data_IF_398719418013
#
_entry.id   IF_398719418013
#
_cell.length_a   1.000
_cell.length_b   1.000
_cell.length_c   1.000
_cell.angle_alpha   90.00
_cell.angle_beta   90.00
_cell.angle_gamma   90.00
#
_symmetry.space_group_name_H-M   'P 1'
#
loop_
_entity.id
_entity.type
_entity.pdbx_description
1 polymer ?
#
# COMPACT_ATOMS: atom_id res chain seq x y z
N UNK A 1 -15.75 -16.66 -9.12
CA UNK A 1 -14.94 -17.98 -9.23
C UNK A 1 -13.63 -16.70 -8.17
N UNK A 2 -13.21 -17.47 -7.34
CA UNK A 2 -12.10 -17.11 -6.43
C UNK A 2 -10.55 -17.52 -6.90
N UNK A 3 -10.06 -16.80 -6.84
CA UNK A 3 -8.53 -17.25 -6.90
C UNK A 3 -7.89 -17.17 -5.60
N UNK A 4 -7.52 -18.04 -4.84
CA UNK A 4 -6.92 -17.97 -3.31
C UNK A 4 -5.52 -18.01 -3.34
N UNK A 5 -4.60 -17.47 -3.39
CA UNK A 5 -3.42 -17.24 -3.28
C UNK A 5 -2.81 -17.30 -2.04
N UNK A 6 -3.13 -18.08 -0.59
CA UNK A 6 -3.26 -18.12 0.84
C UNK A 6 -1.85 -19.32 0.59
N UNK A 7 -1.55 -20.30 0.08
CA UNK A 7 -0.79 -21.30 -0.35
C UNK A 7 0.64 -20.82 -1.17
N UNK A 8 0.24 -19.60 -1.63
CA UNK A 8 1.45 -18.52 -2.22
C UNK A 8 2.12 -18.01 -1.51
N UNK A 9 3.05 -18.52 -0.33
CA UNK A 9 3.16 -18.07 1.16
C UNK A 9 4.71 -18.10 1.38
N UNK A 10 5.45 -18.54 0.25
CA UNK A 10 7.36 -18.24 0.23
C UNK A 10 7.55 -16.96 0.70
N UNK A 11 8.33 -16.80 1.39
CA UNK A 11 9.58 -16.08 1.51
C UNK A 11 11.02 -16.10 1.16
N UNK A 12 11.29 -15.56 0.07
CA UNK A 12 13.03 -15.78 0.18
C UNK A 12 13.95 -14.58 -0.01
N UNK A 13 14.79 -14.68 1.13
CA UNK A 13 15.61 -13.45 1.30
C UNK A 13 17.22 -13.81 0.85
N UNK A 14 17.57 -12.95 0.14
CA UNK A 14 19.15 -12.75 -0.20
C UNK A 14 19.45 -11.44 0.67
N UNK A 15 20.23 -12.09 1.16
CA UNK A 15 21.88 -11.13 2.10
C UNK A 15 22.52 -10.63 1.41
N UNK A 16 23.06 -11.37 0.03
CA UNK A 16 24.13 -10.78 -0.39
C UNK A 16 23.96 -9.29 -1.41
N UNK A 17 22.61 -9.67 -2.01
CA UNK A 17 22.04 -8.19 -2.57
C UNK A 17 20.91 -7.68 -1.66
N UNK A 18 20.81 -7.87 -0.77
CA UNK A 18 19.53 -7.44 0.36
C UNK A 18 18.09 -7.38 -0.41
N UNK A 19 17.49 -7.94 -0.96
CA UNK A 19 16.70 -8.62 -1.63
C UNK A 19 15.60 -9.62 -1.05
N UNK A 20 14.39 -9.31 -0.70
CA UNK A 20 13.56 -10.69 -1.04
C UNK A 20 12.40 -10.38 -2.22
N UNK A 21 11.97 -12.36 -2.00
CA UNK A 21 11.01 -12.44 -3.21
C UNK A 21 9.89 -12.70 -2.12
N UNK A 22 8.72 -12.64 -2.35
CA UNK A 22 8.08 -12.56 -1.52
C UNK A 22 6.52 -13.08 -1.97
N UNK A 23 5.75 -14.08 -1.86
CA UNK A 23 4.51 -14.50 -2.43
C UNK A 23 3.18 -13.25 -2.07
N UNK A 24 2.32 -13.60 -2.72
CA UNK A 24 1.73 -12.94 -2.15
C UNK A 24 0.30 -13.29 -1.08
N UNK A 25 0.23 -14.64 -0.97
CA UNK A 25 -0.47 -15.23 0.54
C UNK A 25 -0.56 -14.88 1.78
N UNK A 26 1.33 -14.18 1.76
CA UNK A 26 1.70 -14.24 3.13
C UNK A 26 0.96 -12.96 3.58
N UNK A 27 1.37 -13.02 5.43
CA UNK A 27 0.08 -12.24 6.16
C UNK A 27 1.40 -11.46 6.48
N UNK A 28 0.69 -10.18 7.16
CA UNK A 28 1.63 -8.91 7.10
C UNK A 28 2.97 -9.23 8.31
N UNK A 29 2.45 -9.67 9.52
CA UNK A 29 3.02 -10.47 10.45
C UNK A 29 3.99 -11.51 9.86
N UNK A 30 3.77 -12.30 8.88
CA UNK A 30 4.86 -13.50 8.84
C UNK A 30 5.81 -12.73 8.10
N UNK A 31 5.73 -11.91 7.16
CA UNK A 31 6.66 -10.83 6.64
C UNK A 31 7.62 -10.40 7.47
N UNK A 32 6.95 -9.21 8.35
CA UNK A 32 7.80 -8.78 9.04
C UNK A 32 8.65 -9.72 10.09
N UNK A 33 8.17 -10.68 10.43
CA UNK A 33 9.15 -11.91 11.18
C UNK A 33 9.72 -12.35 10.26
N UNK A 34 9.83 -13.04 9.24
CA UNK A 34 11.05 -13.41 8.53
C UNK A 34 11.68 -12.58 7.99
N UNK A 35 11.49 -11.07 7.47
CA UNK A 35 12.23 -10.00 7.22
C UNK A 35 13.27 -9.51 8.36
N UNK A 36 12.36 -9.38 9.71
CA UNK A 36 13.61 -9.10 10.91
C UNK A 36 14.38 -10.27 11.11
N UNK A 37 13.94 -11.65 11.26
CA UNK A 37 14.71 -12.58 11.40
C UNK A 37 16.56 -12.36 10.37
N UNK A 38 16.30 -11.63 8.87
CA UNK A 38 16.91 -11.68 8.47
C UNK A 38 17.74 -9.94 8.62
N UNK A 39 17.17 -9.32 9.23
CA UNK A 39 17.88 -7.78 9.82
C UNK A 39 17.33 -6.88 8.74
N UNK A 40 16.18 -7.11 7.93
CA UNK A 40 15.28 -6.62 7.19
C UNK A 40 14.27 -5.60 7.64
N UNK A 41 13.56 -4.64 7.32
CA UNK A 41 12.52 -3.94 7.83
C UNK A 41 11.61 -3.33 6.60
N UNK A 42 10.14 -3.29 6.57
CA UNK A 42 9.73 -2.73 5.41
C UNK A 42 8.94 -1.75 5.97
N UNK A 43 8.49 -0.63 4.73
CA UNK A 43 7.47 0.35 5.52
C UNK A 43 6.43 -0.09 4.76
N UNK A 44 5.30 -1.14 5.41
CA UNK A 44 4.22 -1.48 5.48
C UNK A 44 3.35 -1.23 6.48
N UNK A 45 2.15 -1.29 6.67
CA UNK A 45 1.02 -0.67 7.37
C UNK A 45 1.25 -1.45 9.21
N UNK A 46 1.40 -0.61 9.43
CA UNK A 46 0.85 -0.81 11.28
C UNK A 46 -0.09 -1.73 11.38
N UNK A 47 -1.13 -1.50 10.29
CA UNK A 47 -2.39 -2.58 10.39
C UNK A 47 -2.42 -2.88 8.74
N UNK A 48 -3.76 -3.58 7.99
CA UNK A 48 -3.52 -4.28 7.07
C UNK A 48 -3.56 -2.69 5.71
N UNK A 49 -3.82 -1.57 6.54
CA UNK A 49 -3.41 -0.32 5.62
C UNK A 49 -2.23 -0.11 5.39
N UNK A 50 -1.69 -0.50 3.85
CA UNK A 50 0.28 0.59 3.64
C UNK A 50 0.34 1.50 4.22
N UNK A 51 0.18 2.32 5.04
CA UNK A 51 0.64 3.33 5.68
C UNK A 51 1.56 2.78 6.99
N UNK A 52 2.82 3.03 6.94
CA UNK A 52 3.59 2.95 8.47
C UNK A 52 4.15 3.54 8.89
N UNK A 53 4.78 3.34 10.06
CA UNK A 53 5.44 4.01 10.99
C UNK A 53 6.83 4.16 10.47
N UNK A 54 7.52 3.69 9.44
CA UNK A 54 8.78 4.30 8.74
C UNK A 54 8.21 4.70 7.56
N UNK A 55 7.40 5.19 7.06
CA UNK A 55 6.66 5.49 6.18
C UNK A 55 7.62 6.96 5.18
N UNK A 56 7.49 7.58 6.38
CA UNK A 56 8.02 9.12 6.11
C UNK A 56 9.54 8.69 5.80
N UNK A 57 10.18 7.84 6.31
CA UNK A 57 11.61 7.69 6.30
C UNK A 57 11.57 7.05 4.78
N UNK A 58 11.40 6.21 4.63
CA UNK A 58 11.69 5.16 3.39
C UNK A 58 10.44 4.96 2.78
N UNK A 59 9.50 5.81 2.22
CA UNK A 59 8.37 5.65 1.36
C UNK A 59 7.66 4.71 1.60
N UNK A 60 6.44 4.97 0.08
CA UNK A 60 5.79 3.37 0.39
C UNK A 60 6.22 2.08 0.44
N UNK A 61 5.59 0.91 0.51
CA UNK A 61 5.80 0.15 0.15
C UNK A 61 6.43 -0.86 -1.32
N UNK A 62 5.25 0.01 -2.41
CA UNK A 62 5.39 0.59 -3.29
C UNK A 62 6.81 1.24 -4.07
N UNK A 63 7.35 2.39 -3.26
CA UNK A 63 8.86 2.80 -3.66
C UNK A 63 10.34 1.74 -3.73
N UNK A 64 9.58 0.51 -2.59
CA UNK A 64 10.82 -0.40 -2.44
C UNK A 64 10.48 -1.88 -2.92
N UNK A 65 9.55 -1.36 -4.04
CA UNK A 65 9.35 -3.09 -5.06
C UNK A 65 10.32 -2.33 -6.21
N UNK A 66 11.80 -3.39 -6.42
CA UNK A 66 12.16 -3.66 -7.81
C UNK A 66 11.87 -4.46 -8.66
N UNK A 67 10.84 -5.21 -8.60
CA UNK A 67 10.52 -6.33 -9.74
C UNK A 67 9.12 -6.76 -9.01
N UNK A 68 8.18 -7.07 -10.08
CA UNK A 68 7.27 -8.25 -9.68
C UNK A 68 6.68 -9.28 -11.06
N UNK A 69 6.53 -10.00 -10.45
CA UNK A 69 5.92 -11.44 -11.57
C UNK A 69 4.37 -11.57 -11.12
N UNK A 70 4.01 -11.75 -12.95
CA UNK A 70 2.60 -11.80 -12.96
C UNK A 70 1.96 -12.81 -13.81
N UNK A 71 0.85 -13.26 -13.49
CA UNK A 71 -0.06 -13.76 -14.89
C UNK A 71 -1.04 -13.06 -15.29
N UNK A 72 -1.06 -12.96 -16.75
CA UNK A 72 -2.18 -12.05 -17.56
C UNK A 72 -3.93 -12.85 -17.66
N UNK A 73 -4.47 -11.94 -18.35
CA UNK A 73 -5.98 -12.78 -17.68
C UNK A 73 -5.98 -13.97 -19.01
N UNK A 74 -4.82 -14.04 -20.05
CA UNK A 74 -5.13 -15.32 -21.23
C UNK A 74 -4.20 -16.29 -20.17
N UNK A 75 -3.88 -16.52 -19.40
CA UNK A 75 -2.54 -17.20 -18.71
C UNK A 75 -1.60 -17.36 -19.15
N UNK A 76 -0.92 -16.33 -19.45
CA UNK A 76 0.56 -15.78 -20.01
C UNK A 76 1.46 -15.27 -18.76
N UNK A 77 2.56 -15.92 -17.97
CA UNK A 77 3.12 -15.62 -17.14
C UNK A 77 4.50 -14.28 -17.57
N UNK A 78 4.32 -13.29 -16.70
CA UNK A 78 5.60 -12.65 -17.17
C UNK A 78 6.26 -12.27 -15.75
N UNK A 79 7.58 -12.45 -16.17
CA UNK A 79 8.73 -12.50 -15.56
C UNK A 79 10.16 -12.19 -16.47
N UNK A 80 10.79 -11.07 -15.78
CA UNK A 80 11.07 -10.38 -15.07
C UNK A 80 10.32 -8.76 -15.32
N UNK A 81 9.42 -8.55 -14.42
CA UNK A 81 8.67 -6.71 -14.81
C UNK A 81 9.35 -5.95 -13.47
N UNK A 82 10.17 -5.10 -14.44
CA UNK A 82 10.57 -3.76 -13.49
C UNK A 82 10.91 -2.83 -13.91
N UNK A 83 11.77 -1.43 -14.03
CA UNK A 83 12.12 -0.78 -14.76
C UNK A 83 12.50 -0.67 -15.69
N UNK A 84 13.63 -1.79 -16.08
CA UNK A 84 14.19 -2.05 -17.70
C UNK A 84 13.67 -3.23 -18.47
N UNK A 85 12.45 -3.84 -17.73
CA UNK A 85 11.68 -4.57 -18.50
C UNK A 85 10.68 -4.68 -18.15
N UNK A 86 9.83 -4.37 -19.20
CA UNK A 86 8.21 -4.00 -19.43
C UNK A 86 7.95 -3.46 -17.98
N UNK A 87 8.58 -2.03 -18.36
CA UNK A 87 8.57 -0.69 -17.73
C UNK A 87 6.97 -0.30 -16.50
N UNK A 88 5.89 -0.28 -18.71
CA UNK A 88 5.28 0.24 -18.77
C UNK A 88 4.22 -0.82 -17.59
N UNK A 89 4.51 -1.75 -17.24
CA UNK A 89 3.79 -2.78 -16.46
C UNK A 89 4.05 -2.46 -14.74
N UNK A 90 5.31 -2.26 -14.49
CA UNK A 90 5.85 -1.72 -13.02
C UNK A 90 5.75 -0.60 -12.46
N UNK A 91 5.23 0.64 -13.75
CA UNK A 91 4.57 1.60 -12.79
C UNK A 91 3.11 1.94 -12.32
N UNK A 92 2.18 0.30 -12.89
CA UNK A 92 1.10 0.35 -12.19
C UNK A 92 0.45 -1.07 -11.21
N UNK A 93 1.84 -1.34 -11.02
CA UNK A 93 1.38 -2.89 -9.77
C UNK A 93 0.22 -2.79 -8.88
N UNK A 94 0.03 -1.66 -8.32
CA UNK A 94 -1.20 -2.17 -7.57
C UNK A 94 -2.56 -2.16 -8.03
N UNK A 95 -2.55 -2.64 -9.58
CA UNK A 95 -3.63 -2.64 -10.11
C UNK A 95 -3.31 -4.27 -11.33
N UNK A 96 -2.59 -4.73 -11.05
CA UNK A 96 -2.07 -5.97 -11.98
C UNK A 96 -3.09 -7.08 -11.29
N UNK A 97 -3.50 -7.63 -12.65
CA UNK A 97 -4.48 -9.19 -12.02
C UNK A 97 -4.18 -9.55 -10.69
N UNK A 98 -2.88 -10.58 -10.92
CA UNK A 98 -2.62 -11.58 -10.15
C UNK A 98 -0.69 -11.13 -10.24
N UNK A 99 -0.80 -10.84 -9.12
CA UNK A 99 1.04 -10.75 -8.93
C UNK A 99 0.98 -12.12 -8.17
N UNK A 100 2.43 -12.96 -8.93
CA UNK A 100 2.71 -14.42 -8.47
C UNK A 100 4.06 -13.94 -7.18
N UNK A 101 4.33 -12.86 -7.02
CA UNK A 101 5.66 -12.34 -6.40
C UNK A 101 5.67 -11.11 -6.78
N UNK A 102 6.68 -10.39 -5.20
CA UNK A 102 6.84 -9.18 -5.32
C UNK A 102 8.47 -9.28 -4.82
N UNK A 103 9.75 -8.43 -5.61
CA UNK A 103 10.71 -8.07 -5.09
C UNK A 103 10.81 -7.26 -4.49
N UNK A 104 11.32 -7.41 -3.14
CA UNK A 104 11.27 -5.84 -2.32
C UNK A 104 13.01 -5.72 -2.34
N UNK A 105 13.62 -4.55 -2.04
CA UNK A 105 15.07 -4.24 -2.02
C UNK A 105 14.87 -3.45 -0.90
N UNK A 106 16.24 -3.19 0.63
CA UNK A 106 16.19 -2.90 1.46
C UNK A 106 17.47 -2.28 1.44
N UNK A 107 17.62 -1.28 3.15
CA UNK A 107 18.74 -0.87 3.55
C UNK A 107 19.59 -1.49 4.44
N UNK A 108 20.56 -1.23 4.75
CA UNK A 108 20.95 -2.11 6.37
C UNK A 108 20.85 -0.93 7.30
N UNK A 109 20.65 0.42 7.13
CA UNK A 109 20.33 1.22 7.74
C UNK A 109 18.95 1.16 8.25
N UNK A 110 18.21 0.37 7.84
CA UNK A 110 16.67 0.27 8.08
C UNK A 110 16.60 -0.41 9.61
N UNK A 111 17.61 -1.38 10.04
CA UNK A 111 18.31 -2.07 10.99
C UNK A 111 17.69 -1.28 12.83
N UNK A 112 18.24 0.19 12.37
CA UNK A 112 18.31 0.76 13.79
C UNK A 112 17.30 1.14 14.31
N UNK A 113 15.94 0.52 14.50
CA UNK A 113 14.54 1.30 15.16
C UNK A 113 13.97 0.05 16.48
N UNK A 114 14.83 -0.22 17.24
CA UNK A 114 14.29 -0.19 18.73
C UNK A 114 13.32 0.80 19.23
N UNK A 115 13.31 1.67 18.47
CA UNK A 115 12.14 2.71 18.67
C UNK A 115 10.83 2.42 18.82
N UNK A 116 10.82 1.90 17.22
CA UNK A 116 9.43 1.61 16.50
C UNK A 116 8.53 0.32 17.34
N UNK A 117 9.36 -0.69 17.34
CA UNK A 117 9.16 -2.11 18.10
C UNK A 117 8.50 -1.78 19.46
N UNK A 118 8.62 -0.93 19.76
CA UNK A 118 8.51 -0.05 21.22
C UNK A 118 7.19 0.56 20.95
N UNK A 119 6.93 1.62 20.37
CA UNK A 119 5.45 1.94 19.95
C UNK A 119 4.71 1.24 19.39
N UNK A 120 4.65 0.05 18.61
CA UNK A 120 4.33 -1.03 18.39
C UNK A 120 3.29 -2.19 19.01
N UNK A 121 4.56 -2.62 20.02
CA UNK A 121 4.35 -3.35 21.53
C UNK A 121 3.03 -2.00 22.46
N UNK A 122 3.53 -1.00 22.79
CA UNK A 122 2.88 -0.06 23.81
C UNK A 122 1.49 0.40 22.80
N UNK A 123 1.21 0.17 21.58
CA UNK A 123 -0.05 0.40 20.66
C UNK A 123 -0.97 -0.46 20.72
N UNK A 124 -0.50 -1.97 20.84
CA UNK A 124 -0.64 -3.47 20.63
C UNK A 124 -1.23 -3.45 22.21
N UNK A 125 -0.60 -3.33 23.09
CA UNK A 125 -0.65 -3.85 24.61
C UNK A 125 -1.88 -2.30 25.21
N UNK A 126 -2.05 -1.51 24.26
CA UNK A 126 -3.07 -0.47 24.90
C UNK A 126 -4.56 -0.76 24.26
N UNK A 127 -4.29 -1.09 22.69
CA UNK A 127 -5.55 -1.72 22.34
C UNK A 127 -6.01 -2.78 22.39
N UNK A 128 -5.58 -3.54 23.73
CA UNK A 128 -5.87 -5.03 24.32
C UNK A 128 -6.67 -4.89 25.16
N UNK A 129 -6.73 -3.65 26.21
CA UNK A 129 -6.94 -2.80 26.88
C UNK A 129 -8.07 -2.10 26.98
N UNK A 130 -8.63 -1.96 25.43
CA UNK A 130 -9.63 -0.86 25.27
C UNK A 130 -11.25 -1.47 25.48
N UNK A 131 -11.42 -1.28 26.60
CA UNK A 131 -12.91 -1.89 26.83
C UNK A 131 -14.23 -1.74 25.54
N UNK A 132 -13.96 -0.51 24.41
CA UNK A 132 -14.59 -0.29 23.74
C UNK A 132 -15.24 -0.86 22.22
N UNK A 133 -16.01 -0.91 21.67
CA UNK A 133 -16.21 -1.79 20.51
C UNK A 133 -15.66 -1.03 18.93
N UNK A 134 -15.41 0.03 18.74
CA UNK A 134 -14.87 0.95 17.78
C UNK A 134 -13.85 1.84 18.29
N UNK A 135 -12.43 1.32 16.96
CA UNK A 135 -11.60 2.89 17.38
C UNK A 135 -11.78 3.54 15.92
N UNK A 136 -12.25 4.78 16.11
CA UNK A 136 -11.87 5.50 15.01
C UNK A 136 -9.96 6.25 14.55
N UNK A 137 -9.11 5.68 13.77
CA UNK A 137 -8.10 5.75 13.79
C UNK A 137 -8.33 7.17 12.78
N UNK A 138 -7.85 8.18 13.08
CA UNK A 138 -7.13 9.50 12.19
C UNK A 138 -5.71 9.26 11.43
N UNK A 139 -5.79 8.76 10.40
CA UNK A 139 -4.34 9.07 9.94
C UNK A 139 -4.03 10.27 9.16
N UNK A 140 -3.16 10.85 10.06
CA UNK A 140 -2.89 12.20 9.39
C UNK A 140 -1.41 12.55 9.78
N UNK A 141 -0.64 11.86 8.10
CA UNK A 141 0.72 12.53 8.04
C UNK A 141 1.28 12.13 7.13
N UNK A 142 1.32 12.60 5.83
CA UNK A 142 1.92 12.69 4.86
C UNK A 142 2.69 13.31 4.35
N UNK A 143 3.75 13.08 3.91
CA UNK A 143 5.34 14.42 4.21
C UNK A 143 7.02 13.50 4.28
N UNK A 144 7.41 13.96 4.35
CA UNK A 144 8.69 13.36 4.47
C UNK A 144 9.76 12.94 3.10
N UNK A 145 9.99 11.74 2.73
CA UNK A 145 10.94 11.20 1.58
C UNK A 145 9.65 11.07 0.47
N UNK A 146 8.59 10.72 0.96
CA UNK A 146 7.37 10.47 -0.08
C UNK A 146 7.28 12.11 -0.85
N UNK A 147 7.69 13.11 -0.24
CA UNK A 147 7.33 14.38 -1.07
C UNK A 147 8.55 15.04 -1.78
N UNK A 148 9.41 14.26 -2.26
CA UNK A 148 10.77 14.11 -2.81
C UNK A 148 10.63 12.95 -4.13
N UNK A 149 9.73 12.08 -4.18
CA UNK A 149 9.63 11.19 -4.96
C UNK A 149 7.97 11.57 -5.80
N UNK A 150 8.62 11.37 -7.14
CA UNK A 150 7.73 12.18 -8.04
C UNK A 150 6.97 11.40 -8.36
N UNK A 151 5.74 11.70 -8.30
CA UNK A 151 4.06 11.53 -8.32
C UNK A 151 3.86 10.83 -9.71
N UNK A 152 4.90 10.22 -10.62
CA UNK A 152 4.80 9.32 -11.88
C UNK A 152 5.69 8.19 -11.65
N UNK A 153 6.55 7.81 -10.38
CA UNK A 153 7.33 7.02 -10.30
C UNK A 153 6.07 5.39 -9.61
N UNK A 154 5.08 5.70 -9.24
CA UNK A 154 4.44 4.24 -9.10
C UNK A 154 3.01 4.79 -8.96
N UNK A 155 1.75 4.27 -9.31
CA UNK A 155 0.58 4.68 -9.08
C UNK A 155 -0.29 5.09 -7.56
N UNK A 156 0.52 5.84 -7.08
CA UNK A 156 0.19 6.28 -5.53
C UNK A 156 0.13 7.57 -5.65
N UNK A 157 -1.04 8.37 -5.17
CA UNK A 157 -1.39 9.53 -5.58
C UNK A 157 -1.05 10.74 -4.52
N UNK A 158 -1.26 10.20 -3.11
CA UNK A 158 -1.29 10.75 -2.15
C UNK A 158 0.51 11.21 -1.48
N UNK A 159 1.00 11.58 -1.98
CA UNK A 159 2.23 12.46 -1.53
C UNK A 159 2.55 13.65 -0.46
N UNK A 160 1.30 14.66 -0.48
CA UNK A 160 1.43 15.62 0.35
C UNK A 160 -0.08 15.72 0.99
N UNK A 161 0.25 16.15 2.56
CA UNK A 161 -0.71 16.80 3.00
C UNK A 161 -0.13 17.14 4.49
N UNK A 162 -0.74 18.63 5.38
CA UNK A 162 -0.44 18.56 6.37
C UNK A 162 -1.92 18.50 7.00
N UNK A 163 -2.01 18.81 8.55
CA UNK A 163 -3.10 19.56 9.37
C UNK A 163 -4.24 18.57 10.20
N UNK A 164 -4.57 18.48 11.59
CA UNK A 164 -4.84 17.83 12.69
C UNK A 164 -6.16 17.82 13.08
N UNK A 165 -7.01 16.89 13.97
CA UNK A 165 -7.96 16.62 14.95
C UNK A 165 -9.34 17.58 14.99
N UNK A 166 -9.92 17.73 15.87
CA UNK A 166 -10.78 16.32 16.77
C UNK A 166 -12.28 16.80 17.00
N UNK A 167 -13.25 15.63 16.69
CA UNK A 167 -14.06 14.31 18.09
C UNK A 167 -15.40 14.82 18.05
N UNK A 168 -16.50 13.99 18.00
CA UNK A 168 -17.80 13.43 18.68
C UNK A 168 -18.78 14.24 18.95
N UNK A 169 -20.54 13.96 18.74
CA UNK A 169 -21.47 12.67 17.92
C UNK A 169 -22.41 13.02 18.63
N UNK A 170 -23.46 13.29 17.25
CA UNK A 170 -24.77 13.08 17.25
C UNK A 170 -24.87 12.38 16.07
N UNK A 171 -24.51 10.89 15.79
CA UNK A 171 -23.57 10.55 15.26
C UNK A 171 -23.81 10.89 13.59
N UNK A 172 -24.64 9.57 12.62
CA UNK A 172 -24.11 9.20 11.69
C UNK A 172 -24.01 10.33 10.51
N UNK A 173 -25.75 11.44 10.78
CA UNK A 173 -26.14 11.91 9.41
C UNK A 173 -24.99 13.45 9.84
N UNK A 174 -24.86 13.88 11.12
CA UNK A 174 -23.66 15.10 11.48
C UNK A 174 -22.22 14.18 11.36
N UNK A 175 -22.22 13.13 11.23
CA UNK A 175 -20.84 12.50 11.00
C UNK A 175 -20.68 12.13 9.56
N UNK A 176 -21.70 12.20 8.38
CA UNK A 176 -21.51 11.96 7.07
C UNK A 176 -21.17 13.52 6.42
N UNK A 177 -22.52 14.30 7.52
CA UNK A 177 -22.16 16.23 6.87
C UNK A 177 -21.04 16.68 7.03
N UNK A 178 -19.99 16.25 8.03
CA UNK A 178 -19.11 16.44 8.55
C UNK A 178 -17.76 15.47 7.78
N UNK A 179 -17.93 14.73 7.35
CA UNK A 179 -16.75 13.67 6.41
C UNK A 179 -16.95 14.57 5.24
N UNK A 180 -18.44 15.27 4.53
CA UNK A 180 -18.26 15.22 3.45
C UNK A 180 -17.77 16.93 3.55
N UNK A 181 -18.11 17.89 4.67
CA UNK A 181 -17.40 18.94 4.76
C UNK A 181 -16.04 19.30 4.94
N UNK A 182 -15.58 17.97 5.53
CA UNK A 182 -13.93 17.71 6.22
C UNK A 182 -13.52 17.36 4.99
N UNK A 183 -14.28 16.38 4.14
CA UNK A 183 -13.55 15.83 3.21
C UNK A 183 -12.99 17.22 2.28
N UNK A 184 -13.97 18.01 1.88
CA UNK A 184 -14.05 18.80 1.33
C UNK A 184 -13.09 20.07 1.51
N UNK A 185 -12.36 20.23 3.09
CA UNK A 185 -11.96 21.41 3.38
C UNK A 185 -11.08 21.04 3.79
N UNK A 186 -10.52 19.67 3.82
CA UNK A 186 -9.13 19.00 4.86
C UNK A 186 -8.70 17.83 3.85
N UNK A 187 -9.20 17.29 2.90
CA UNK A 187 -8.84 16.15 2.26
C UNK A 187 -8.85 16.50 0.74
N UNK A 188 -7.44 16.00 0.49
CA UNK A 188 -7.24 16.57 -1.01
C UNK A 188 -8.48 16.07 -1.98
N UNK A 189 -8.44 16.39 -3.37
CA UNK A 189 -9.64 15.66 -4.32
C UNK A 189 -9.39 14.10 -4.79
N UNK A 190 -8.24 13.63 -4.33
CA UNK A 190 -7.71 12.28 -4.45
C UNK A 190 -7.81 11.37 -3.11
N UNK A 191 -7.95 10.33 -3.52
CA UNK A 191 -8.78 8.77 -2.10
C UNK A 191 -7.74 7.80 -2.14
N UNK A 192 -7.41 7.47 -1.42
CA UNK A 192 -6.39 6.40 -1.20
C UNK A 192 -7.05 4.67 -1.50
N UNK A 193 -6.52 3.90 -2.89
CA UNK A 193 -6.74 2.90 -2.74
C UNK A 193 -7.27 1.93 -2.01
N UNK A 194 -6.60 2.02 -1.21
CA UNK A 194 -6.91 0.71 0.15
C UNK A 194 -8.35 1.16 1.23
N UNK A 195 -8.71 2.53 0.65
CA UNK A 195 -9.86 2.92 1.69
C UNK A 195 -10.94 2.81 0.67
N UNK A 196 -11.34 1.71 -0.09
CA UNK A 196 -12.70 2.02 -0.85
C UNK A 196 -14.17 2.55 -0.13
N UNK A 197 -14.29 3.66 -0.83
CA UNK A 197 -15.55 4.18 -0.01
C UNK A 197 -16.36 3.95 -1.80
N UNK A 198 -17.63 3.34 -1.42
CA UNK A 198 -19.07 2.49 -2.40
C UNK A 198 -19.86 3.88 -2.78
N UNK A 199 -19.77 5.09 -2.14
CA UNK A 199 -20.66 6.37 -2.58
C UNK A 199 -19.90 7.40 -3.30
N UNK A 200 -18.48 7.19 -3.39
CA UNK A 200 -17.21 7.81 -3.97
C UNK A 200 -17.63 8.11 -5.35
N UNK A 201 -18.01 10.04 -5.04
CA UNK A 201 -18.11 10.24 -7.02
C UNK A 201 -16.85 10.46 -7.76
N UNK A 202 -16.89 9.71 -9.06
CA UNK A 202 -16.23 10.32 -9.97
C UNK A 202 -14.97 9.47 -9.72
N UNK A 203 -14.92 7.94 -8.99
CA UNK A 203 -14.76 7.26 -7.76
C UNK A 203 -12.94 6.62 -8.90
N UNK A 204 -13.15 6.56 -10.55
CA UNK A 204 -11.39 6.19 -11.36
C UNK A 204 -10.68 7.66 -10.89
N UNK A 205 -11.21 8.61 -11.19
CA UNK A 205 -10.52 9.68 -11.42
C UNK A 205 -9.93 10.12 -9.84
N UNK A 206 -10.93 10.00 -9.18
CA UNK A 206 -10.71 10.19 -7.55
C UNK A 206 -9.32 9.40 -6.90
N UNK A 207 -9.82 8.11 -7.12
CA UNK A 207 -8.28 7.29 -7.33
C UNK A 207 -7.25 7.10 -7.78
N UNK A 208 -7.32 7.47 -9.00
CA UNK A 208 -6.09 7.26 -10.15
C UNK A 208 -5.75 8.82 -11.07
N UNK A 209 -6.50 9.60 -10.69
CA UNK A 209 -6.18 11.03 -11.07
C UNK A 209 -5.81 11.20 -12.76
N UNK A 210 -4.80 11.70 -13.37
CA UNK A 210 -4.42 12.06 -14.33
C UNK A 210 -3.32 10.78 -14.86
N UNK A 211 -3.31 9.20 -13.86
CA UNK A 211 -2.93 7.84 -14.48
C UNK A 211 -3.82 7.22 -14.88
N UNK A 212 -5.47 7.42 -14.77
CA UNK A 212 -6.08 7.07 -15.57
C UNK A 212 -6.09 6.47 -16.86
N UNK A 213 -5.90 7.48 -17.73
CA UNK A 213 -6.13 6.62 -19.00
C UNK A 213 -4.87 5.78 -19.56
N UNK A 214 -3.28 5.84 -19.06
CA UNK A 214 -2.42 5.11 -18.95
C UNK A 214 -2.82 3.90 -18.33
N UNK A 215 -3.19 3.80 -17.31
CA UNK A 215 -4.00 2.86 -16.66
C UNK A 215 -5.14 1.74 -17.44
N UNK A 216 -5.94 2.23 -17.85
CA UNK A 216 -6.83 2.05 -18.61
C UNK A 216 -6.07 1.49 -19.99
N UNK A 217 -5.34 1.88 -20.65
CA UNK A 217 -4.55 1.44 -21.83
C UNK A 217 -3.24 -0.11 -21.76
N UNK A 218 -2.93 0.39 -20.35
CA UNK A 218 -1.79 -1.15 -19.90
C UNK A 218 -2.83 -1.96 -19.31
N UNK A 219 -3.84 -2.00 -18.67
CA UNK A 219 -5.04 -2.82 -18.61
C UNK A 219 -5.67 -4.09 -19.94
N UNK A 220 -6.05 -3.40 -20.91
CA UNK A 220 -6.32 -3.51 -22.12
C UNK A 220 -4.74 -4.18 -22.69
N UNK A 221 -3.97 -4.15 -22.10
CA UNK A 221 -2.91 -5.01 -23.12
C UNK A 221 -2.83 -6.35 -22.02
N UNK A 222 -2.91 -6.53 -20.52
CA UNK A 222 -3.13 -7.34 -20.45
C UNK A 222 -4.29 -8.45 -19.77
N UNK A 223 -5.70 -7.80 -20.16
CA UNK A 223 -6.60 -8.08 -19.75
C UNK A 223 -7.27 -7.64 -20.58
N UNK A 224 -7.70 -7.83 -21.77
CA UNK A 224 -8.40 -7.18 -22.91
C UNK A 224 -10.18 -7.33 -23.11
N UNK A 225 -10.45 -8.22 -22.12
CA UNK A 225 -11.95 -8.85 -21.79
C UNK A 225 -11.97 -8.38 -20.46
N UNK A 226 -11.48 -7.41 -19.81
CA UNK A 226 -11.56 -7.32 -18.42
C UNK A 226 -12.43 -8.67 -17.07
N UNK A 227 -11.85 -9.64 -17.70
CA UNK A 227 -11.69 -11.13 -16.83
C UNK A 227 -11.57 -10.26 -15.46
N UNK A 228 -10.82 -9.40 -14.74
CA UNK A 228 -10.84 -9.31 -13.29
C UNK A 228 -11.08 -7.55 -13.46
N UNK A 229 -12.42 -7.17 -12.63
CA UNK A 229 -13.46 -6.38 -12.55
C UNK A 229 -13.41 -6.24 -11.33
#
# INVERSE_FOLDING_TARGET
>A
MVIDVKEFNQITVNIETNTAIIEPGNRLGTIYHELYQAGFLIPAGLFPQGYGAVTRKYGMLCDNIIGIEMVTANGTFISPINSTHHSDLFMIHPILPIITSIIISYTSEQIKLEFLTFIQMVLLNFISDVEYKFVVIFDISVGGVLNKISVNSSAFILRDSNNSKKTMTKCLEKYLRFSQEFQAKYTTYFSYQNYIDRDLDDCRTRYYGHHLPRLVETKKKCDPNNLFN
#
